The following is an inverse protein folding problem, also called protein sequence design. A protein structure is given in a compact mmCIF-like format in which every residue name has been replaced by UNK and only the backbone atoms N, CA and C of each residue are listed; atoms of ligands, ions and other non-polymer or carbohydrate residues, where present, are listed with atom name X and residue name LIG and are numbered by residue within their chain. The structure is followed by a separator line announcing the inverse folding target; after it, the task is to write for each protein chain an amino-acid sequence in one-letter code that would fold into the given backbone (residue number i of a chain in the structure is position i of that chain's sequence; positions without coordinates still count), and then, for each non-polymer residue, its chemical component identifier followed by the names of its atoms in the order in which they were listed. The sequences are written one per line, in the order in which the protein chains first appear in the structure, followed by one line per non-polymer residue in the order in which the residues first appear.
data_IF_891068581919
#
_entry.id   IF_891068581919
#
_cell.length_a   1.000
_cell.length_b   1.000
_cell.length_c   1.000
_cell.angle_alpha   90.00
_cell.angle_beta   90.00
_cell.angle_gamma   90.00
#
_symmetry.space_group_name_H-M   'P 1'
#
loop_
_entity.id
_entity.type
_entity.pdbx_description
1 polymer ?
#
# COMPACT_ATOMS: atom_id res chain seq x y z
N UNK A 1 -16.28 -0.28 -23.43
CA UNK A 1 -16.76 -0.29 -21.79
C UNK A 1 -16.11 -1.02 -21.59
N UNK A 2 -16.03 -2.73 -21.69
CA UNK A 2 -15.56 -3.74 -21.26
C UNK A 2 -14.12 -3.71 -20.95
N UNK A 3 -13.49 -3.53 -22.01
CA UNK A 3 -11.83 -3.24 -22.02
C UNK A 3 -11.21 -2.47 -21.74
N UNK A 4 -12.16 -1.23 -21.42
CA UNK A 4 -11.34 -0.17 -20.36
C UNK A 4 -11.27 -0.62 -18.83
N UNK A 5 -11.95 -1.26 -18.50
CA UNK A 5 -12.24 -1.73 -16.87
C UNK A 5 -11.48 -2.97 -17.18
N UNK A 6 -11.58 -4.09 -17.46
CA UNK A 6 -10.53 -5.04 -17.63
C UNK A 6 -8.66 -5.14 -17.98
N UNK A 7 -8.49 -3.67 -18.57
CA UNK A 7 -7.58 -3.35 -18.11
C UNK A 7 -6.94 -2.47 -17.31
N UNK A 8 -7.93 -1.75 -16.76
CA UNK A 8 -7.64 -1.26 -15.47
C UNK A 8 -7.20 -1.81 -14.14
N UNK A 9 -7.87 -3.47 -14.23
CA UNK A 9 -8.62 -4.13 -13.29
C UNK A 9 -6.72 -4.93 -13.62
N UNK A 10 -6.13 -5.16 -14.56
CA UNK A 10 -5.29 -5.79 -14.81
C UNK A 10 -3.85 -4.89 -14.56
N UNK A 11 -3.91 -4.00 -14.18
CA UNK A 11 -3.07 -2.15 -14.31
C UNK A 11 -2.97 -2.67 -12.18
N UNK A 12 -4.08 -2.83 -11.71
CA UNK A 12 -4.17 -2.76 -10.12
C UNK A 12 -3.82 -4.14 -9.87
N UNK A 13 -3.37 -5.11 -10.54
CA UNK A 13 -2.97 -6.32 -10.09
C UNK A 13 -1.50 -7.07 -10.69
N UNK A 14 -1.02 -5.94 -11.64
CA UNK A 14 0.54 -6.13 -11.95
C UNK A 14 1.32 -5.63 -10.84
N UNK A 15 2.64 -5.50 -10.69
CA UNK A 15 3.73 -5.38 -9.57
C UNK A 15 3.20 -3.59 -9.27
N UNK A 16 3.41 -2.99 -10.86
CA UNK A 16 3.53 -1.48 -10.47
C UNK A 16 2.11 -0.80 -9.87
N UNK A 17 1.09 -1.49 -10.05
CA UNK A 17 -0.02 -1.05 -9.34
C UNK A 17 0.43 -1.59 -7.76
N UNK A 18 0.67 -2.85 -7.39
CA UNK A 18 0.69 -2.49 -5.85
C UNK A 18 1.86 -1.85 -5.36
N UNK A 19 2.83 -1.40 -5.80
CA UNK A 19 4.16 -0.56 -5.63
C UNK A 19 3.27 0.91 -5.21
N UNK A 20 2.64 1.02 -6.45
CA UNK A 20 1.80 2.57 -6.00
C UNK A 20 0.69 2.53 -5.13
N UNK A 21 0.12 1.53 -4.95
CA UNK A 21 -1.13 1.32 -3.73
C UNK A 21 -0.42 0.96 -2.34
N UNK A 22 1.14 0.41 -2.28
CA UNK A 22 1.40 0.25 -1.16
C UNK A 22 2.25 2.01 -0.88
N UNK A 23 2.42 3.10 -1.77
CA UNK A 23 3.27 3.88 -1.57
C UNK A 23 1.54 4.98 -0.62
N UNK A 24 0.83 4.71 -1.74
CA UNK A 24 -0.50 5.18 -0.85
C UNK A 24 -1.20 5.22 0.59
N UNK A 25 -1.06 4.00 0.77
CA UNK A 25 -1.44 3.49 2.04
C UNK A 25 -0.34 3.93 3.11
N UNK A 26 1.03 3.86 2.78
CA UNK A 26 2.30 4.13 3.81
C UNK A 26 1.80 6.09 3.89
N UNK A 27 1.68 6.68 3.33
CA UNK A 27 1.20 8.00 3.57
C UNK A 27 -0.05 8.21 4.21
N UNK A 28 -0.83 7.14 3.93
CA UNK A 28 -2.25 7.69 4.89
C UNK A 28 -1.70 7.17 6.61
N UNK A 29 -0.68 5.64 6.43
CA UNK A 29 -0.07 5.73 7.69
C UNK A 29 0.56 7.23 8.46
N UNK A 30 1.39 7.30 7.83
CA UNK A 30 2.35 8.35 7.90
C UNK A 30 1.19 9.92 8.29
N UNK A 31 0.28 9.98 7.62
CA UNK A 31 -0.79 10.91 8.39
C UNK A 31 -2.08 10.73 9.32
N UNK A 32 -1.41 9.53 9.76
CA UNK A 32 -2.35 9.21 11.04
C UNK A 32 -3.91 8.54 10.86
N UNK A 33 -4.36 8.59 9.22
CA UNK A 33 -5.77 8.24 8.58
C UNK A 33 -5.85 6.59 9.52
N UNK A 34 -4.77 5.82 8.79
CA UNK A 34 -5.23 4.87 8.97
C UNK A 34 -3.98 3.98 10.04
N UNK A 35 -3.91 2.78 10.54
CA UNK A 35 -3.29 2.07 11.13
C UNK A 35 -2.51 0.96 10.21
N UNK A 36 -1.45 0.56 10.55
CA UNK A 36 -0.59 -0.73 9.55
C UNK A 36 -1.19 -1.98 9.54
N UNK A 37 -2.20 -2.12 11.13
CA UNK A 37 -2.97 -3.08 11.50
C UNK A 37 -4.26 -3.20 10.01
N UNK A 38 -4.35 -2.30 9.29
CA UNK A 38 -5.60 -1.80 8.10
C UNK A 38 -5.15 -2.16 7.10
N UNK A 39 -3.98 -2.34 6.93
CA UNK A 39 -2.91 -2.77 5.92
C UNK A 39 -3.63 -4.08 4.73
N UNK A 40 -4.15 -4.13 3.68
CA UNK A 40 -4.22 -5.74 3.18
C UNK A 40 -2.99 -6.32 3.07
N UNK A 41 -3.07 -7.42 3.41
CA UNK A 41 -2.18 -8.34 3.18
C UNK A 41 -0.97 -8.65 2.82
N UNK A 42 -1.46 -8.61 0.99
CA UNK A 42 -0.77 -8.39 -0.16
C UNK A 42 -0.09 -7.30 -0.26
N UNK A 43 0.14 -6.19 0.88
CA UNK A 43 0.91 -5.38 0.77
C UNK A 43 1.46 -4.42 1.92
N UNK A 44 1.27 -5.61 3.11
CA UNK A 44 1.78 -5.47 4.34
C UNK A 44 2.98 -4.99 4.34
N UNK A 45 3.79 -6.21 3.37
CA UNK A 45 5.25 -6.09 3.40
C UNK A 45 6.08 -5.15 2.91
N UNK A 46 5.42 -4.33 1.81
CA UNK A 46 5.78 -3.29 1.19
C UNK A 46 5.54 -2.31 2.06
N UNK A 47 4.65 -1.91 2.28
CA UNK A 47 3.86 -0.78 3.49
C UNK A 47 5.26 -0.71 4.52
N UNK A 48 5.39 -1.71 4.82
CA UNK A 48 6.44 -1.31 6.40
C UNK A 48 7.82 -1.04 5.87
N UNK A 49 8.36 -1.57 4.43
CA UNK A 49 9.32 -1.56 3.93
C UNK A 49 9.39 0.25 3.57
N UNK A 50 8.76 0.63 2.99
CA UNK A 50 8.32 1.83 2.59
C UNK A 50 8.50 2.89 4.19
N UNK A 51 8.29 2.73 5.20
CA UNK A 51 8.06 3.20 5.95
C UNK A 51 9.29 2.95 6.96
N UNK A 52 10.20 2.16 6.98
CA UNK A 52 11.22 1.86 7.50
C UNK A 52 12.13 2.78 6.55
N UNK A 53 11.74 2.94 5.44
CA UNK A 53 12.86 3.77 4.24
C UNK A 53 12.44 5.17 4.44
N UNK A 54 11.52 5.61 4.86
CA UNK A 54 10.91 6.84 5.55
C UNK A 54 11.48 7.19 6.58
N UNK A 55 12.34 6.54 7.63
CA UNK A 55 12.35 6.89 8.65
C UNK A 55 11.20 6.27 10.14
N UNK A 56 9.92 5.69 9.55
CA UNK A 56 8.78 5.80 10.24
C UNK A 56 8.48 4.29 10.46
N UNK A 57 9.57 3.10 10.43
CA UNK A 57 9.20 2.44 10.75
C UNK A 57 8.50 1.96 12.23
N UNK A 58 8.58 2.78 13.28
CA UNK A 58 7.53 2.44 14.47
C UNK A 58 5.79 2.80 14.20
N UNK A 59 5.67 2.83 13.15
CA UNK A 59 4.23 2.67 12.61
C UNK A 59 3.85 1.47 11.93
N UNK A 60 4.59 0.86 12.00
CA UNK A 60 4.66 -0.38 10.74
C UNK A 60 4.14 -1.55 12.58
N UNK A 61 3.31 -1.22 13.24
CA UNK A 61 2.71 -2.25 14.62
C UNK A 61 2.13 -2.81 13.98
N UNK A 62 1.58 -3.73 14.16
CA UNK A 62 0.17 -4.92 14.27
C UNK A 62 -0.05 -4.50 15.76
N UNK A 63 -0.93 -3.61 16.19
CA UNK A 63 -1.76 -3.01 17.50
C UNK A 63 -2.91 -3.79 17.64
#
# INVERSE_FOLDING_TARGET
MMRLLSNFIILLQNDGGKEMMAMLWAQQIMLGKKTYAEVPRLLKAKVKEILEDSGMGELAKEE
#
